data_IF_855587273675
#
_entry.id   IF_855587273675
#
_cell.length_a   1.000
_cell.length_b   1.000
_cell.length_c   1.000
_cell.angle_alpha   90.00
_cell.angle_beta   90.00
_cell.angle_gamma   90.00
#
_symmetry.space_group_name_H-M   'P 1'
#
loop_
_entity.id
_entity.type
_entity.pdbx_description
1 polymer ?
#
# COMPACT_ATOMS: atom_id res chain seq x y z
N UNK A 1 16.91 9.79 71.87
CA UNK A 1 17.77 8.95 70.52
C UNK A 1 16.07 9.15 69.48
N UNK A 2 15.92 9.39 68.78
CA UNK A 2 14.41 9.17 67.76
C UNK A 2 15.20 9.30 66.59
N UNK A 3 15.33 7.89 65.91
CA UNK A 3 15.95 7.90 64.69
C UNK A 3 14.11 8.31 63.37
N UNK A 4 15.48 9.82 62.90
CA UNK A 4 14.07 10.04 61.63
C UNK A 4 14.18 9.29 60.44
N UNK A 5 13.11 8.47 59.96
CA UNK A 5 13.00 7.62 58.78
C UNK A 5 12.35 8.85 57.72
N UNK A 6 13.55 9.04 56.86
CA UNK A 6 12.93 9.86 55.50
C UNK A 6 12.64 9.29 54.38
N UNK A 7 11.30 9.05 54.89
CA UNK A 7 10.58 8.79 53.46
C UNK A 7 10.92 9.45 52.15
N UNK A 8 11.98 9.23 51.59
CA UNK A 8 11.84 9.62 49.90
C UNK A 8 10.72 9.04 49.14
N UNK A 9 9.99 10.17 49.04
CA UNK A 9 8.73 10.11 47.87
C UNK A 9 9.33 10.12 46.60
N UNK A 10 8.79 9.20 46.10
CA UNK A 10 9.51 8.46 44.63
C UNK A 10 8.59 9.35 43.52
N UNK A 11 8.82 10.44 43.05
CA UNK A 11 8.45 11.20 42.55
C UNK A 11 8.05 10.14 41.31
N UNK A 12 6.61 9.38 41.14
CA UNK A 12 5.88 9.06 40.40
C UNK A 12 5.40 10.31 39.08
N UNK A 13 5.20 11.15 39.22
CA UNK A 13 4.55 12.16 38.26
C UNK A 13 5.75 12.82 37.07
N UNK A 14 7.14 12.40 37.75
CA UNK A 14 8.29 12.96 36.40
C UNK A 14 9.01 11.49 35.91
N UNK A 15 8.54 10.42 36.09
CA UNK A 15 8.82 9.30 35.68
C UNK A 15 7.86 8.94 34.31
N UNK A 16 6.57 9.45 34.93
CA UNK A 16 5.85 9.38 33.99
C UNK A 16 5.88 10.22 32.69
N UNK A 17 5.63 11.54 32.82
CA UNK A 17 6.61 12.40 31.50
C UNK A 17 7.53 12.00 31.12
N UNK A 18 8.62 11.61 31.72
CA UNK A 18 9.90 10.84 31.09
C UNK A 18 9.25 9.83 29.99
N UNK A 19 8.52 8.43 30.77
CA UNK A 19 8.41 7.56 29.89
C UNK A 19 7.34 8.09 28.39
N UNK A 20 6.40 9.39 28.68
CA UNK A 20 5.35 9.34 27.70
C UNK A 20 6.87 10.17 26.29
N UNK A 21 7.96 11.23 26.66
CA UNK A 21 8.60 11.99 26.28
C UNK A 21 8.93 10.74 25.36
N UNK A 22 9.86 10.03 25.90
CA UNK A 22 10.70 8.71 25.35
C UNK A 22 10.06 8.23 24.53
N UNK A 23 8.69 7.71 24.46
CA UNK A 23 7.78 7.01 23.52
C UNK A 23 7.62 7.57 22.61
N UNK A 24 7.21 9.14 22.98
CA UNK A 24 7.12 9.82 21.27
C UNK A 24 8.09 10.12 20.58
N UNK A 25 9.38 10.12 21.65
CA UNK A 25 10.79 10.46 21.06
C UNK A 25 11.08 9.00 19.80
N UNK A 26 10.76 8.00 20.24
CA UNK A 26 10.65 6.77 19.93
C UNK A 26 10.09 6.24 18.81
N UNK A 27 8.66 6.74 18.55
CA UNK A 27 8.21 6.96 17.58
C UNK A 27 8.10 7.98 16.50
N UNK A 28 8.94 8.57 16.69
CA UNK A 28 9.28 9.82 15.57
C UNK A 28 10.51 9.15 14.85
N UNK A 29 11.52 8.19 15.40
CA UNK A 29 12.40 7.56 14.78
C UNK A 29 11.71 6.24 14.27
N UNK A 30 11.08 6.20 13.86
CA UNK A 30 10.60 4.86 13.40
C UNK A 30 10.30 5.08 11.74
N UNK A 31 10.99 3.58 11.33
CA UNK A 31 11.45 3.90 9.53
C UNK A 31 9.92 3.73 9.16
N UNK A 32 9.88 4.92 7.88
CA UNK A 32 8.57 4.94 7.41
C UNK A 32 8.66 3.73 6.56
N UNK A 33 7.73 2.91 6.64
CA UNK A 33 6.98 1.64 5.37
C UNK A 33 6.32 2.16 4.40
N UNK A 34 6.83 2.50 3.40
CA UNK A 34 6.19 2.68 1.76
C UNK A 34 5.64 1.90 1.17
N UNK A 35 4.26 1.33 1.06
CA UNK A 35 3.82 0.41 -0.16
C UNK A 35 4.12 1.08 -1.34
N UNK A 36 4.58 0.74 -2.05
CA UNK A 36 4.77 0.89 -4.04
C UNK A 36 3.50 1.06 -4.03
N UNK A 37 3.46 2.51 -4.81
CA UNK A 37 2.69 2.75 -5.79
C UNK A 37 2.84 2.64 -7.56
N UNK A 38 1.92 1.66 -7.86
CA UNK A 38 1.78 1.37 -9.29
C UNK A 38 0.85 2.36 -10.46
N UNK A 39 1.27 2.37 -11.16
CA UNK A 39 0.49 3.69 -12.45
C UNK A 39 0.72 2.72 -13.39
N UNK A 40 -0.67 2.10 -13.98
CA UNK A 40 -0.59 1.63 -15.08
C UNK A 40 -0.74 2.33 -16.41
N UNK A 41 0.22 2.50 -17.61
CA UNK A 41 0.08 3.29 -18.91
C UNK A 41 -0.43 2.25 -19.86
N UNK A 42 -1.57 2.41 -19.92
CA UNK A 42 -2.14 1.44 -21.01
C UNK A 42 -1.67 1.89 -22.31
N UNK A 43 -1.32 1.05 -23.02
CA UNK A 43 -0.82 1.41 -24.65
C UNK A 43 -1.30 0.71 -25.84
N UNK A 44 -2.47 0.16 -25.39
CA UNK A 44 -3.76 -0.66 -26.12
C UNK A 44 -4.03 0.69 -27.06
N UNK A 45 -4.44 0.07 -28.27
CA UNK A 45 -5.52 1.29 -29.61
C UNK A 45 -6.87 1.37 -28.74
N UNK A 46 -7.44 2.29 -29.58
CA UNK A 46 -8.94 2.08 -29.39
C UNK A 46 -9.70 0.31 -29.62
N UNK A 47 -9.89 0.10 -29.11
CA UNK A 47 -10.81 -1.38 -29.95
C UNK A 47 -10.01 -2.92 -29.35
N UNK A 48 -8.82 -2.53 -28.97
CA UNK A 48 -8.00 -3.81 -28.43
C UNK A 48 -7.97 -4.50 -27.12
N UNK A 49 -7.09 -5.28 -26.86
CA UNK A 49 -6.28 -5.19 -24.84
C UNK A 49 -7.33 -4.83 -24.10
N UNK A 50 -7.00 -4.12 -23.29
CA UNK A 50 -7.44 -3.57 -22.19
C UNK A 50 -8.68 -2.37 -22.66
N UNK A 51 -8.86 -2.11 -23.76
CA UNK A 51 -9.90 -1.22 -24.67
C UNK A 51 -11.04 -1.72 -25.45
N UNK A 52 -10.56 -3.18 -25.16
CA UNK A 52 -11.60 -3.94 -25.99
C UNK A 52 -13.27 -3.78 -25.32
N UNK A 53 -13.87 -3.31 -26.55
CA UNK A 53 -15.50 -2.40 -25.97
C UNK A 53 -16.39 -4.06 -26.02
N UNK A 54 -15.83 -5.13 -26.24
CA UNK A 54 -16.84 -6.29 -26.87
C UNK A 54 -17.60 -6.48 -25.14
N UNK A 55 -18.87 -6.65 -25.30
CA UNK A 55 -19.74 -6.58 -24.32
C UNK A 55 -19.56 -8.05 -23.50
N UNK A 56 -19.60 -8.00 -22.42
CA UNK A 56 -19.27 -9.69 -21.54
C UNK A 56 -20.46 -9.09 -20.05
N UNK A 57 -20.56 -10.01 -20.13
CA UNK A 57 -21.49 -10.19 -18.07
C UNK A 57 -20.46 -10.13 -16.84
N UNK A 58 -20.41 -9.34 -16.01
CA UNK A 58 -19.77 -9.44 -14.86
C UNK A 58 -19.27 -10.48 -14.40
N UNK A 59 -17.79 -10.91 -14.04
CA UNK A 59 -17.52 -12.57 -13.64
C UNK A 59 -16.88 -12.58 -12.75
N UNK A 60 -17.74 -13.01 -11.36
CA UNK A 60 -16.77 -13.68 -10.13
C UNK A 60 -16.66 -11.81 -8.93
N UNK A 61 -15.45 -11.28 -9.23
CA UNK A 61 -15.01 -10.05 -8.14
C UNK A 61 -15.01 -9.15 -9.45
N UNK A 62 -15.17 -9.27 -10.52
CA UNK A 62 -15.09 -8.27 -11.75
C UNK A 62 -16.23 -7.66 -12.03
N UNK A 63 -16.22 -6.27 -11.76
CA UNK A 63 -17.75 -5.79 -12.26
C UNK A 63 -17.53 -5.38 -13.61
N UNK A 64 -16.72 -5.21 -14.18
CA UNK A 64 -16.61 -4.74 -15.91
C UNK A 64 -17.71 -5.35 -16.57
N UNK A 65 -17.86 -4.61 -17.57
CA UNK A 65 -19.40 -4.96 -18.62
C UNK A 65 -18.78 -5.13 -19.94
N UNK A 66 -16.94 -4.81 -20.07
CA UNK A 66 -16.81 -5.55 -21.63
C UNK A 66 -15.05 -6.12 -21.43
N UNK A 67 -15.03 -6.78 -21.78
CA UNK A 67 -13.92 -7.83 -21.76
C UNK A 67 -12.51 -6.99 -21.55
N UNK A 68 -12.22 -5.57 -22.40
CA UNK A 68 -11.19 -4.87 -21.75
C UNK A 68 -11.29 -4.45 -20.67
N UNK A 69 -12.15 -3.28 -20.20
CA UNK A 69 -12.67 -3.78 -18.85
C UNK A 69 -12.01 -4.52 -17.58
N UNK A 70 -12.68 -5.69 -17.72
CA UNK A 70 -12.15 -6.57 -17.10
C UNK A 70 -10.72 -6.82 -17.06
N UNK A 71 -10.04 -7.21 -18.27
CA UNK A 71 -8.94 -7.21 -18.47
C UNK A 71 -8.05 -6.07 -17.66
N UNK A 72 -8.33 -5.07 -17.65
CA UNK A 72 -7.66 -3.52 -16.93
C UNK A 72 -7.71 -4.24 -15.32
N UNK A 73 -8.81 -4.24 -14.58
CA UNK A 73 -9.27 -4.77 -14.05
C UNK A 73 -8.68 -5.34 -12.80
N UNK A 74 -8.00 -6.61 -14.01
CA UNK A 74 -7.39 -7.70 -13.05
C UNK A 74 -6.03 -7.05 -13.17
N UNK A 75 -5.51 -6.62 -14.10
CA UNK A 75 -4.02 -5.99 -13.85
C UNK A 75 -3.73 -4.88 -12.88
N UNK A 76 -4.91 -3.56 -12.74
CA UNK A 76 -4.93 -3.09 -11.28
C UNK A 76 -4.68 -3.96 -10.25
N UNK A 77 -5.66 -4.95 -10.15
CA UNK A 77 -5.41 -5.89 -8.89
C UNK A 77 -4.17 -6.76 -8.72
N UNK A 78 -3.61 -7.14 -9.90
CA UNK A 78 -2.23 -7.31 -9.41
C UNK A 78 -1.42 -6.53 -8.90
N UNK A 79 -1.55 -5.13 -9.73
CA UNK A 79 -0.26 -4.21 -9.35
C UNK A 79 -1.11 -3.54 -7.78
N UNK A 80 -1.97 -3.77 -7.36
CA UNK A 80 -2.37 -3.97 -5.88
C UNK A 80 -1.98 -4.55 -4.90
N UNK A 81 -1.84 -5.80 -5.20
CA UNK A 81 -1.27 -6.98 -4.68
C UNK A 81 0.56 -6.67 -4.50
N UNK A 82 0.77 -6.82 -6.20
CA UNK A 82 2.51 -5.88 -5.68
C UNK A 82 2.81 -5.11 -4.65
N UNK A 83 1.46 -4.14 -5.10
CA UNK A 83 1.84 -2.72 -4.29
C UNK A 83 2.23 -2.99 -2.59
N UNK A 84 1.97 -4.27 -1.88
CA UNK A 84 1.71 -4.32 -0.54
C UNK A 84 3.44 -5.16 -0.31
N UNK A 85 3.67 -5.52 -0.90
CA UNK A 85 5.22 -6.35 -1.21
C UNK A 85 6.11 -5.53 -1.15
N UNK A 86 6.07 -4.65 -2.28
CA UNK A 86 7.19 -3.73 -2.81
C UNK A 86 7.22 -2.34 -2.01
N UNK A 87 8.68 -2.10 -1.20
CA UNK A 87 8.91 -0.96 -1.17
C UNK A 87 9.36 -0.15 -1.81
N UNK A 88 8.54 1.07 -2.22
CA UNK A 88 9.05 2.13 -3.06
C UNK A 88 8.45 3.02 -2.81
N UNK A 89 9.74 4.68 -2.50
CA UNK A 89 8.88 6.13 -2.34
C UNK A 89 8.91 6.70 -3.66
N UNK A 90 9.10 5.67 -4.69
CA UNK A 90 8.54 6.83 -6.21
C UNK A 90 7.33 6.14 -6.88
N UNK A 91 6.48 6.46 -7.48
CA UNK A 91 5.43 5.70 -8.13
C UNK A 91 6.27 4.76 -9.37
N UNK A 92 5.64 3.57 -9.65
CA UNK A 92 6.15 2.49 -10.53
C UNK A 92 5.40 2.66 -11.79
N UNK A 93 5.96 2.94 -13.07
CA UNK A 93 5.25 3.26 -13.91
C UNK A 93 5.49 1.64 -14.81
N UNK A 94 3.83 1.31 -15.20
CA UNK A 94 3.69 -0.03 -15.38
C UNK A 94 3.27 0.12 -17.61
N UNK A 95 4.32 0.29 -18.12
CA UNK A 95 3.58 0.43 -19.88
C UNK A 95 3.71 -0.61 -20.22
N UNK A 96 1.67 -1.28 -20.46
CA UNK A 96 1.46 -2.71 -20.52
C UNK A 96 0.60 -2.68 -22.46
N UNK A 97 0.47 -3.34 -22.77
CA UNK A 97 -0.50 -3.55 -23.71
C UNK A 97 -0.95 -5.10 -23.33
N UNK A 98 -1.86 -5.50 -24.43
CA UNK A 98 -2.35 -7.06 -24.10
C UNK A 98 -3.01 -7.85 -25.57
N UNK A 99 -2.06 -7.70 -26.24
CA UNK A 99 -1.54 -8.36 -27.28
C UNK A 99 -1.91 -9.88 -27.42
N UNK A 100 -2.41 -10.78 -28.63
CA UNK A 100 -2.33 -11.64 -28.67
C UNK A 100 -0.93 -11.85 -28.80
N UNK A 101 -0.76 -13.42 -28.09
CA UNK A 101 0.47 -14.27 -28.07
C UNK A 101 0.54 -15.35 -29.39
N UNK A 102 1.26 -14.60 -30.68
CA UNK A 102 1.88 -15.28 -31.68
C UNK A 102 2.15 -17.43 -31.41
N UNK A 103 1.22 -17.69 -31.51
CA UNK A 103 1.98 -19.16 -31.48
C UNK A 103 3.45 -19.45 -31.76
N UNK A 104 4.45 -20.21 -31.30
CA UNK A 104 5.87 -20.42 -31.95
C UNK A 104 5.30 -21.60 -32.78
#
# INVERSE_FOLDING_TARGET
>A
MRARYSTAAFPVLPLLTAMVVATLALLLLAPRVHAATFNLINLDAAGEGFNDPTPVAPVGGNPGTTLGQQRLNVFNQACFIWGQYLQSNVTIQVQANFDPLTPC
#
